data_IF_119374277845
#
_entry.id   IF_119374277845
#
_cell.length_a   1.000
_cell.length_b   1.000
_cell.length_c   1.000
_cell.angle_alpha   90.00
_cell.angle_beta   90.00
_cell.angle_gamma   90.00
#
_symmetry.space_group_name_H-M   'P 1'
#
loop_
_entity.id
_entity.type
_entity.pdbx_description
1 polymer ?
#
# COMPACT_ATOMS: atom_id res chain seq x y z
N UNK A 1 7.52 -1.84 4.14
CA UNK A 1 6.29 -1.81 4.23
C UNK A 1 5.51 -1.23 3.35
N UNK A 2 4.26 -1.93 2.83
CA UNK A 2 2.72 -0.75 2.46
C UNK A 2 2.13 -0.57 2.97
N UNK A 3 2.14 0.85 3.26
CA UNK A 3 1.76 2.06 3.73
C UNK A 3 0.22 2.07 3.26
N UNK A 4 -0.70 1.96 4.41
CA UNK A 4 -2.40 2.44 4.50
C UNK A 4 -2.65 3.19 5.16
N UNK A 5 -3.87 4.10 5.07
CA UNK A 5 -4.64 4.60 6.44
C UNK A 5 -5.95 4.72 5.85
N UNK A 6 -6.17 4.93 7.39
CA UNK A 6 -7.84 3.99 7.58
C UNK A 6 -8.70 4.96 6.97
N UNK A 7 -9.98 4.94 6.36
CA UNK A 7 -11.20 5.72 5.61
C UNK A 7 -11.65 6.31 6.99
N UNK A 8 -12.09 7.49 6.55
CA UNK A 8 -13.29 7.91 7.81
C UNK A 8 -14.35 7.37 8.00
N UNK A 9 -14.90 7.23 9.39
CA UNK A 9 -15.76 6.61 9.61
C UNK A 9 -16.91 6.43 8.81
N UNK A 10 -17.42 8.06 8.82
CA UNK A 10 -18.42 8.50 7.24
C UNK A 10 -18.71 7.82 6.32
N UNK A 11 -17.36 7.22 5.27
CA UNK A 11 -17.56 6.99 4.33
C UNK A 11 -17.38 5.41 4.56
N UNK A 12 -17.02 4.75 5.63
CA UNK A 12 -16.94 3.27 5.45
C UNK A 12 -17.99 2.96 5.93
N UNK A 13 -18.88 3.94 7.05
CA UNK A 13 -20.45 3.33 7.22
C UNK A 13 -21.46 3.34 5.72
N UNK A 14 -21.21 4.86 5.01
CA UNK A 14 -21.66 4.38 3.81
C UNK A 14 -21.71 3.43 2.85
N UNK A 15 -20.53 2.68 2.65
CA UNK A 15 -20.17 1.60 2.09
C UNK A 15 -20.97 0.70 2.42
N UNK A 16 -21.27 0.31 3.94
CA UNK A 16 -21.77 -1.10 4.81
C UNK A 16 -22.81 -0.50 5.35
N UNK A 17 -23.57 0.31 4.71
CA UNK A 17 -24.66 0.91 5.81
C UNK A 17 -25.86 0.17 5.50
N UNK A 18 -25.87 -0.36 4.21
CA UNK A 18 -27.28 -0.74 3.54
C UNK A 18 -27.00 -2.81 4.28
N UNK A 19 -26.07 -3.31 5.01
CA UNK A 19 -25.83 -4.32 5.34
C UNK A 19 -26.50 -4.88 6.78
N UNK A 20 -27.10 -6.11 7.27
CA UNK A 20 -27.03 -5.95 8.54
C UNK A 20 -26.10 -6.83 9.28
N UNK A 21 -25.50 -7.33 8.80
CA UNK A 21 -24.36 -8.65 9.10
C UNK A 21 -22.89 -8.21 8.74
N UNK A 22 -21.59 -7.44 9.17
CA UNK A 22 -20.72 -7.05 8.31
C UNK A 22 -19.51 -7.78 9.07
N UNK A 23 -18.93 -8.44 8.25
CA UNK A 23 -17.91 -8.93 8.68
C UNK A 23 -16.44 -7.91 8.45
N UNK A 24 -15.93 -7.48 9.06
CA UNK A 24 -14.33 -6.53 9.74
C UNK A 24 -13.36 -7.71 9.44
N UNK A 25 -12.36 -7.65 8.25
CA UNK A 25 -11.47 -8.57 8.31
C UNK A 25 -10.18 -7.98 8.23
N UNK A 26 -9.43 -7.91 9.26
CA UNK A 26 -7.75 -7.19 9.52
C UNK A 26 -6.86 -8.08 8.68
N UNK A 27 -5.83 -7.66 8.63
CA UNK A 27 -4.48 -8.02 8.05
C UNK A 27 -3.43 -7.84 9.39
N UNK A 28 -2.79 -9.00 9.52
CA UNK A 28 -1.57 -8.99 10.27
C UNK A 28 -0.37 -8.48 9.90
N UNK A 29 -0.26 -8.17 8.21
CA UNK A 29 1.28 -7.96 7.36
C UNK A 29 1.02 -6.33 7.61
N UNK A 30 1.57 -5.45 6.45
CA UNK A 30 1.90 -4.59 6.24
C UNK A 30 1.26 -3.51 7.23
N UNK A 31 -0.25 -3.70 6.77
CA UNK A 31 -0.70 -2.56 7.39
C UNK A 31 -1.41 -2.68 8.79
N UNK A 32 -1.15 -3.77 9.57
CA UNK A 32 -0.99 -4.09 11.21
C UNK A 32 0.76 -2.89 11.74
N UNK A 33 1.65 -3.52 10.81
CA UNK A 33 2.45 -1.90 10.98
C UNK A 33 3.21 -0.86 10.89
N UNK A 34 1.45 -0.86 9.80
CA UNK A 34 1.45 0.77 9.54
C UNK A 34 -0.02 1.47 11.06
N UNK A 35 -0.19 0.56 11.65
CA UNK A 35 -1.62 0.94 12.76
C UNK A 35 -2.46 1.33 12.09
N UNK A 36 -2.98 0.61 10.86
CA UNK A 36 -3.99 0.86 9.32
C UNK A 36 -4.86 -0.45 9.73
N UNK A 37 -4.68 -1.57 9.75
CA UNK A 37 -5.78 -2.51 10.03
C UNK A 37 -5.40 -4.16 10.85
N UNK A 38 -4.47 -4.01 11.57
CA UNK A 38 -4.41 -5.63 12.31
C UNK A 38 -5.68 -5.24 13.02
N UNK A 39 -5.10 -6.69 14.35
CA UNK A 39 -6.10 -6.76 15.41
C UNK A 39 -6.58 -5.86 16.13
N UNK A 40 -5.57 -4.60 16.90
CA UNK A 40 -6.20 -3.62 17.34
C UNK A 40 -7.08 -2.72 16.55
N UNK A 41 -7.14 -2.12 15.50
CA UNK A 41 -7.60 -1.55 14.59
C UNK A 41 -8.69 -2.11 14.02
N UNK A 42 -9.00 -3.12 13.99
CA UNK A 42 -10.53 -4.11 13.66
C UNK A 42 -11.12 -3.88 14.68
N UNK A 43 -10.33 -4.12 16.74
CA UNK A 43 -11.45 -4.05 17.60
C UNK A 43 -11.72 -2.97 17.44
N UNK A 44 -10.98 -1.79 17.34
CA UNK A 44 -11.50 -0.32 17.38
C UNK A 44 -12.68 0.12 16.51
N UNK A 45 -12.22 0.07 15.44
CA UNK A 45 -13.72 0.05 13.81
C UNK A 45 -14.63 -0.29 14.69
N UNK A 46 -14.89 -1.66 14.61
CA UNK A 46 -15.29 -2.44 15.27
C UNK A 46 -16.34 -1.70 16.32
N UNK A 47 -15.98 -1.33 17.20
CA UNK A 47 -16.44 -0.82 18.54
C UNK A 47 -17.16 0.59 17.77
N UNK A 48 -16.53 1.79 17.37
CA UNK A 48 -17.08 2.57 16.65
C UNK A 48 -18.31 2.44 15.73
N UNK A 49 -18.34 1.48 14.81
CA UNK A 49 -19.39 1.23 14.18
C UNK A 49 -20.10 0.70 15.12
N UNK A 50 -20.56 -0.05 15.63
CA UNK A 50 -21.67 -1.09 16.68
C UNK A 50 -22.36 0.66 17.53
N UNK A 51 -21.31 1.64 18.39
CA UNK A 51 -21.90 2.63 18.58
C UNK A 51 -22.28 3.49 17.85
N UNK A 52 -22.19 3.95 16.50
CA UNK A 52 -22.70 4.54 15.28
C UNK A 52 -24.13 4.00 14.88
N UNK A 53 -24.03 2.69 14.88
CA UNK A 53 -25.46 2.07 14.66
C UNK A 53 -26.49 1.96 15.19
N UNK A 54 -26.28 1.53 16.79
CA UNK A 54 -26.73 1.82 17.95
C UNK A 54 -27.23 3.52 18.27
N UNK A 55 -26.87 4.48 17.72
CA UNK A 55 -27.31 5.65 17.77
C UNK A 55 -28.42 5.74 17.12
N UNK A 56 -28.27 5.29 16.04
CA UNK A 56 -29.60 5.17 14.64
C UNK A 56 -30.24 4.64 14.95
N UNK A 57 -30.54 3.64 15.95
CA UNK A 57 -31.29 2.42 16.30
C UNK A 57 -31.44 1.47 15.24
N UNK A 58 -30.25 1.43 14.35
CA UNK A 58 -30.21 0.19 13.38
C UNK A 58 -29.58 -1.48 13.93
N UNK A 59 -30.17 -2.52 13.76
CA UNK A 59 -30.01 -3.70 14.55
C UNK A 59 -28.78 -4.17 13.37
N UNK A 60 -27.58 -4.10 14.05
CA UNK A 60 -26.57 -4.28 12.97
C UNK A 60 -25.81 -5.09 14.20
N UNK A 61 -24.84 -6.61 13.13
CA UNK A 61 -23.81 -7.18 14.24
C UNK A 61 -22.69 -6.98 13.01
N UNK A 62 -22.29 -6.38 14.00
CA UNK A 62 -19.73 -6.31 13.06
C UNK A 62 -19.12 -7.27 13.75
N UNK A 63 -18.80 -8.07 13.52
CA UNK A 63 -18.12 -9.14 13.49
C UNK A 63 -16.69 -8.54 13.13
N UNK A 64 -15.34 -9.19 13.42
CA UNK A 64 -14.06 -9.31 13.17
C UNK A 64 -12.86 -10.35 13.09
N UNK A 65 -12.50 -10.82 12.00
CA UNK A 65 -11.51 -11.44 12.44
C UNK A 65 -10.08 -10.92 11.56
N UNK A 66 -9.29 -11.30 11.94
CA UNK A 66 -7.64 -10.80 11.23
C UNK A 66 -7.00 -12.26 10.80
N UNK A 67 -6.22 -12.27 9.63
CA UNK A 67 -5.74 -12.78 9.11
C UNK A 67 -4.45 -12.61 9.13
N UNK A 68 -3.33 -13.64 9.04
CA UNK A 68 -1.81 -12.97 8.94
C UNK A 68 -1.50 -12.19 7.63
N UNK A 69 -1.99 -12.44 6.55
CA UNK A 69 -2.24 -11.75 5.40
C UNK A 69 -3.10 -11.88 4.44
N UNK A 70 -3.65 -10.82 3.87
CA UNK A 70 -5.06 -11.23 3.23
C UNK A 70 -4.81 -11.17 2.00
N UNK A 71 -2.95 -10.99 1.68
CA UNK A 71 -2.89 -11.07 0.09
C UNK A 71 -2.12 -12.93 -0.74
N UNK A 72 -2.66 -13.75 0.71
CA UNK A 72 -2.30 -15.06 0.74
C UNK A 72 -3.40 -15.67 1.14
N UNK A 73 -4.03 -16.89 -0.14
CA UNK A 73 -5.31 -17.59 0.53
C UNK A 73 -4.70 -18.42 2.03
N UNK A 74 -3.35 -19.12 1.61
CA UNK A 74 -3.05 -20.36 2.60
C UNK A 74 -3.37 -19.54 4.19
N UNK A 75 -3.69 -18.19 4.15
CA UNK A 75 -4.20 -17.67 5.47
C UNK A 75 -5.38 -17.20 5.77
N UNK A 76 -6.18 -17.91 5.17
CA UNK A 76 -7.46 -17.71 5.21
C UNK A 76 -8.21 -18.53 5.87
N UNK A 77 -7.80 -19.75 6.62
CA UNK A 77 -8.36 -20.78 7.58
C UNK A 77 -8.82 -20.06 8.60
N UNK A 78 -10.71 -20.54 8.65
CA UNK A 78 -11.26 -20.21 9.81
C UNK A 78 -11.80 -18.85 9.55
N UNK A 79 -11.60 -18.34 8.16
CA UNK A 79 -12.81 -16.92 7.70
C UNK A 79 -13.83 -17.99 6.72
N UNK A 80 -13.75 -18.70 5.88
CA UNK A 80 -15.24 -19.35 5.11
C UNK A 80 -16.59 -19.32 6.05
N UNK A 81 -16.34 -19.69 6.99
CA UNK A 81 -17.33 -20.15 8.13
C UNK A 81 -18.09 -18.71 8.39
N UNK A 82 -17.06 -18.06 9.00
CA UNK A 82 -17.66 -16.38 9.25
C UNK A 82 -18.26 -15.43 8.00
N UNK A 83 -17.24 -15.94 6.64
CA UNK A 83 -17.85 -15.00 5.39
C UNK A 83 -19.38 -15.57 5.05
N UNK A 84 -19.63 -17.12 5.39
CA UNK A 84 -20.49 -17.03 4.93
C UNK A 84 -21.77 -16.80 5.38
N UNK A 85 -22.08 -16.27 6.81
CA UNK A 85 -22.58 -16.20 7.89
C UNK A 85 -22.54 -14.22 7.41
N UNK A 86 -21.88 -13.51 7.24
CA UNK A 86 -22.02 -12.05 6.51
C UNK A 86 -22.75 -11.77 5.61
N UNK A 87 -23.02 -10.39 5.67
CA UNK A 87 -24.00 -9.90 4.18
C UNK A 87 -23.11 -9.17 3.55
N UNK A 88 -21.81 -8.93 4.16
CA UNK A 88 -20.72 -8.09 3.56
C UNK A 88 -19.16 -8.24 4.46
N UNK A 89 -18.42 -8.11 3.41
CA UNK A 89 -17.35 -8.18 4.18
C UNK A 89 -16.05 -6.55 3.90
N UNK A 90 -15.81 -6.49 5.09
CA UNK A 90 -14.99 -5.05 5.41
C UNK A 90 -13.62 -5.30 5.33
N UNK A 91 -12.68 -4.73 3.96
CA UNK A 91 -11.33 -4.92 4.16
C UNK A 91 -10.66 -4.22 4.67
N UNK A 92 -9.51 -4.33 6.09
CA UNK A 92 -8.89 -3.94 6.77
C UNK A 92 -7.36 -4.02 6.40
N UNK A 93 -7.04 -4.31 4.95
CA UNK A 93 -6.38 -4.93 3.98
C UNK A 93 -5.46 -4.03 2.95
N UNK A 94 -4.35 -3.40 2.41
CA UNK A 94 -3.99 -2.87 1.44
C UNK A 94 -5.09 -3.07 0.43
N UNK A 95 -4.93 -2.82 -0.73
CA UNK A 95 -6.00 -3.16 -2.43
C UNK A 95 -5.67 -4.83 -2.57
N UNK A 96 -4.08 -4.85 -2.58
CA UNK A 96 -3.99 -6.28 -2.90
C UNK A 96 -4.70 -7.64 -2.21
N UNK A 97 -4.69 -7.30 -0.99
CA UNK A 97 -5.38 -7.82 -0.02
C UNK A 97 -6.98 -7.79 0.14
N UNK A 98 -7.21 -6.68 0.01
CA UNK A 98 -9.10 -6.27 -0.53
C UNK A 98 -9.23 -7.05 -1.83
N UNK A 99 -8.41 -6.76 -3.05
CA UNK A 99 -9.08 -7.74 -4.07
C UNK A 99 -9.03 -9.16 -4.23
N UNK A 100 -7.77 -9.84 -3.46
CA UNK A 100 -7.86 -11.73 -2.93
C UNK A 100 -8.84 -11.71 -2.17
N UNK A 101 -9.27 -10.88 -1.28
CA UNK A 101 -10.75 -11.05 -0.58
C UNK A 101 -11.96 -11.72 -1.32
N UNK A 102 -11.96 -10.33 -2.25
CA UNK A 102 -13.15 -10.20 -3.03
C UNK A 102 -13.03 -11.25 -4.19
N UNK A 103 -11.94 -11.71 -4.83
CA UNK A 103 -11.59 -12.90 -5.86
C UNK A 103 -12.41 -14.11 -4.88
N UNK A 104 -12.34 -14.16 -3.73
CA UNK A 104 -12.08 -15.67 -2.95
C UNK A 104 -13.54 -15.82 -3.03
N UNK A 105 -14.72 -14.63 -2.61
CA UNK A 105 -15.90 -14.72 -1.90
C UNK A 105 -17.10 -14.01 -2.93
N UNK A 106 -16.90 -14.41 -4.43
CA UNK A 106 -17.31 -13.24 -5.44
C UNK A 106 -18.95 -13.18 -5.58
N UNK A 107 -19.62 -13.73 -4.72
CA UNK A 107 -20.83 -13.53 -3.93
C UNK A 107 -20.90 -12.51 -3.18
N UNK A 108 -20.31 -11.95 -2.48
CA UNK A 108 -20.10 -11.19 -1.11
C UNK A 108 -19.59 -9.45 -1.74
N UNK A 109 -20.08 -8.68 -1.26
CA UNK A 109 -19.81 -7.48 -1.28
C UNK A 109 -18.59 -7.62 -0.69
N UNK A 110 -17.08 -6.52 -1.20
CA UNK A 110 -16.13 -6.78 -0.24
C UNK A 110 -15.64 -5.36 -0.45
N UNK A 111 -15.71 -4.69 0.54
CA UNK A 111 -15.74 -2.84 0.77
C UNK A 111 -14.46 -2.51 1.87
N UNK A 112 -13.36 -1.96 1.06
CA UNK A 112 -12.05 -1.27 1.39
C UNK A 112 -12.51 -0.11 2.72
N UNK A 113 -11.72 -0.56 3.78
CA UNK A 113 -11.74 0.12 5.25
C UNK A 113 -10.55 1.08 4.91
N UNK A 114 -9.35 1.14 4.27
CA UNK A 114 -8.23 1.39 4.31
C UNK A 114 -8.34 2.29 2.42
N UNK A 115 -7.01 3.10 2.62
CA UNK A 115 -6.13 3.49 1.63
C UNK A 115 -4.99 2.99 1.28
N UNK A 116 -4.65 1.91 0.32
CA UNK A 116 -3.12 2.19 0.23
C UNK A 116 -2.49 3.37 -0.63
N UNK A 117 -1.50 3.64 0.28
CA UNK A 117 -0.39 4.56 -0.05
C UNK A 117 0.28 4.93 -0.77
N UNK A 118 1.52 4.23 -0.51
CA UNK A 118 2.29 3.92 -0.36
C UNK A 118 3.28 2.83 -0.52
N UNK A 119 4.56 2.32 -0.96
CA UNK A 119 5.07 1.21 -0.59
C UNK A 119 6.62 2.03 -0.02
N UNK A 120 6.77 1.94 1.36
CA UNK A 120 8.07 2.35 2.08
C UNK A 120 8.38 1.76 3.35
N UNK A 121 8.92 2.64 4.05
CA UNK A 121 9.89 2.03 5.10
C UNK A 121 9.17 2.85 6.55
N UNK A 122 9.20 2.09 7.69
CA UNK A 122 8.95 2.56 8.96
C UNK A 122 10.03 3.24 9.39
N UNK A 123 10.19 4.18 9.79
CA UNK A 123 10.96 5.47 10.71
C UNK A 123 10.83 4.43 12.17
N UNK A 124 9.89 4.81 12.62
CA UNK A 124 9.64 4.76 13.86
C UNK A 124 7.91 4.40 13.80
N UNK A 125 7.45 4.14 14.96
CA UNK A 125 6.01 3.99 15.10
C UNK A 125 5.21 5.43 14.68
N UNK A 126 4.22 4.71 14.12
CA UNK A 126 3.49 6.33 13.08
C UNK A 126 4.24 6.95 12.58
N UNK A 127 5.41 7.03 11.48
CA UNK A 127 6.54 7.43 11.14
C UNK A 127 7.04 7.03 10.05
N UNK A 128 6.02 7.17 9.10
CA UNK A 128 6.68 6.31 7.55
C UNK A 128 6.61 7.30 6.26
N UNK A 129 7.94 6.94 5.65
CA UNK A 129 8.15 7.45 4.07
C UNK A 129 8.09 6.85 3.04
N UNK A 130 7.65 7.33 1.85
CA UNK A 130 7.53 6.65 0.93
C UNK A 130 9.03 6.21 0.13
N UNK A 131 9.60 5.09 -0.48
CA UNK A 131 10.56 4.91 -1.21
C UNK A 131 10.33 3.85 -2.35
N UNK A 132 9.85 3.47 -2.42
CA UNK A 132 9.39 2.62 -4.12
C UNK A 132 7.82 3.26 -4.37
N UNK A 133 7.85 2.99 -6.15
CA UNK A 133 6.79 2.89 -6.82
C UNK A 133 6.36 1.92 -7.85
N UNK A 134 7.21 0.84 -7.07
CA UNK A 134 7.01 -0.37 -7.68
C UNK A 134 7.31 -0.57 -9.27
N UNK A 135 8.00 0.55 -9.66
CA UNK A 135 8.08 0.44 -11.46
C UNK A 135 8.89 -0.05 -12.70
N UNK A 136 9.45 -1.04 -11.64
CA UNK A 136 10.04 -2.40 -12.86
C UNK A 136 11.27 -2.03 -12.79
N UNK A 137 11.57 -1.39 -13.01
CA UNK A 137 13.07 -1.00 -13.63
C UNK A 137 14.10 -0.04 -12.45
N UNK A 138 14.69 -0.79 -11.84
CA UNK A 138 15.25 -0.26 -10.63
C UNK A 138 17.01 0.51 -11.19
N UNK A 139 16.57 1.53 -10.60
CA UNK A 139 17.93 2.86 -10.74
C UNK A 139 18.83 3.15 -9.79
N UNK A 140 18.31 2.45 -8.22
CA UNK A 140 19.18 2.72 -7.44
C UNK A 140 20.88 2.47 -7.20
N UNK A 141 21.02 1.79 -8.32
CA UNK A 141 22.57 1.10 -8.10
C UNK A 141 23.08 2.58 -8.98
N UNK A 142 22.45 3.09 -9.87
CA UNK A 142 23.32 4.64 -10.80
C UNK A 142 23.39 5.77 -9.92
N UNK A 143 22.42 5.78 -8.22
CA UNK A 143 21.58 7.09 -7.84
C UNK A 143 22.36 7.50 -6.45
N UNK A 144 22.95 6.10 -6.18
CA UNK A 144 23.71 6.51 -4.81
C UNK A 144 22.86 5.47 -3.35
N UNK A 145 21.69 4.77 -4.53
CA UNK A 145 20.25 4.22 -3.44
C UNK A 145 19.37 5.56 -3.04
N UNK A 146 19.35 6.37 -3.83
CA UNK A 146 18.59 7.37 -3.96
C UNK A 146 17.55 7.26 -5.32
N UNK A 147 16.19 6.86 -4.72
CA UNK A 147 15.34 6.87 -5.69
C UNK A 147 14.95 7.57 -6.37
N UNK A 148 15.03 8.68 -7.66
CA UNK A 148 14.68 9.78 -8.22
C UNK A 148 13.13 9.38 -8.74
N UNK A 149 12.48 8.34 -9.18
CA UNK A 149 11.26 7.91 -9.59
C UNK A 149 10.05 8.00 -8.46
N UNK A 150 10.56 8.26 -7.15
CA UNK A 150 9.58 8.61 -5.42
C UNK A 150 9.91 10.14 -5.32
N UNK A 151 11.57 10.58 -5.71
CA UNK A 151 11.73 11.95 -4.92
C UNK A 151 11.78 13.49 -5.85
N UNK A 152 11.95 12.81 -7.04
CA UNK A 152 12.21 14.07 -7.63
C UNK A 152 10.72 14.72 -7.90
N UNK A 153 9.94 15.35 -7.82
CA UNK A 153 8.97 16.66 -8.00
C UNK A 153 8.59 16.38 -9.44
N UNK A 154 9.34 16.72 -10.64
CA UNK A 154 9.44 16.78 -11.75
C UNK A 154 8.90 15.29 -12.80
N UNK A 155 9.68 14.17 -11.37
CA UNK A 155 9.93 13.13 -12.11
C UNK A 155 10.75 12.61 -12.90
N UNK A 156 12.10 13.11 -12.79
CA UNK A 156 12.96 13.20 -13.96
C UNK A 156 14.01 11.87 -13.30
N UNK A 157 13.93 11.41 -14.45
CA UNK A 157 14.92 9.42 -13.58
C UNK A 157 16.30 9.24 -14.13
N UNK A 158 16.71 10.72 -14.97
CA UNK A 158 17.75 10.67 -15.85
C UNK A 158 18.69 11.61 -15.74
N UNK A 159 18.81 12.06 -14.83
CA UNK A 159 19.76 13.46 -14.48
C UNK A 159 19.06 14.40 -13.94
N UNK A 160 20.05 15.49 -13.20
CA UNK A 160 19.22 16.86 -13.19
C UNK A 160 18.83 18.04 -14.12
N UNK A 161 17.48 18.46 -13.78
CA UNK A 161 17.64 19.64 -14.46
C UNK A 161 17.96 20.76 -14.58
N UNK A 162 19.05 20.99 -13.37
CA UNK A 162 20.07 22.57 -12.91
C UNK A 162 18.80 23.01 -12.31
N UNK A 163 17.68 23.17 -11.81
CA UNK A 163 16.32 24.10 -11.11
C UNK A 163 16.94 23.83 -9.56
N UNK A 164 17.94 23.40 -9.11
CA UNK A 164 18.37 23.14 -7.42
C UNK A 164 18.80 24.34 -7.25
N UNK A 165 18.14 25.11 -5.88
CA UNK A 165 18.87 25.75 -5.40
C UNK A 165 18.94 25.79 -4.14
N UNK A 166 19.94 25.87 -3.16
CA UNK A 166 20.83 25.20 -2.25
C UNK A 166 20.23 24.03 -1.48
N UNK A 167 20.31 23.01 -2.35
CA UNK A 167 20.29 21.49 -2.13
C UNK A 167 18.17 21.38 -2.45
N UNK A 168 17.44 22.60 -2.39
CA UNK A 168 16.28 22.66 -2.55
C UNK A 168 15.73 22.80 -4.00
N UNK A 169 13.96 21.99 -4.17
CA UNK A 169 13.87 22.16 -5.26
C UNK A 169 13.30 23.24 -6.11
N UNK A 170 12.85 23.68 -7.33
CA UNK A 170 12.37 24.93 -7.86
C UNK A 170 10.73 24.85 -7.73
N UNK A 171 10.44 23.31 -7.94
CA UNK A 171 8.73 23.34 -7.99
C UNK A 171 8.85 23.45 -6.22
N UNK A 172 9.14 23.50 -5.31
CA UNK A 172 8.53 24.34 -4.03
C UNK A 172 10.10 24.40 -3.21
N UNK A 173 9.89 25.39 -2.11
CA UNK A 173 11.34 25.48 -1.74
C UNK A 173 11.14 24.86 -0.29
N UNK A 174 10.27 23.83 -0.26
CA UNK A 174 10.08 23.04 0.92
C UNK A 174 10.42 21.29 0.61
N UNK A 175 10.78 21.43 -0.50
CA UNK A 175 10.76 20.01 -1.35
C UNK A 175 12.68 19.82 -1.74
N UNK A 176 13.01 18.95 -0.88
CA UNK A 176 14.45 18.20 -0.79
C UNK A 176 14.73 18.19 -2.08
N UNK A 177 15.72 18.58 -3.27
CA UNK A 177 15.98 18.26 -4.78
C UNK A 177 16.62 16.64 -4.62
N UNK A 178 16.16 15.92 -4.88
CA UNK A 178 16.55 14.30 -5.03
C UNK A 178 18.08 14.35 -6.15
N UNK A 179 17.96 15.27 -7.27
CA UNK A 179 19.26 14.84 -7.56
C UNK A 179 20.30 15.87 -7.06
N UNK A 180 20.37 16.52 -6.46
CA UNK A 180 21.17 17.47 -5.43
C UNK A 180 21.91 16.46 -4.28
N UNK A 181 20.80 15.76 -3.48
CA UNK A 181 21.53 14.54 -3.10
C UNK A 181 22.21 13.36 -3.48
N UNK A 182 21.66 12.95 -4.89
CA UNK A 182 22.07 12.41 -5.54
C UNK A 182 23.34 12.63 -5.99
N UNK A 183 24.02 13.52 -6.07
CA UNK A 183 25.23 14.06 -6.43
C UNK A 183 26.29 14.26 -5.48
N UNK A 184 25.53 14.90 -4.49
CA UNK A 184 26.47 14.51 -3.05
C UNK A 184 26.70 13.49 -2.79
N UNK A 185 25.58 12.65 -2.54
CA UNK A 185 26.23 11.11 -2.24
C UNK A 185 27.26 10.09 -3.57
N UNK A 186 27.09 10.10 -4.28
CA UNK A 186 28.02 9.55 -5.78
C UNK A 186 29.45 10.40 -5.49
N UNK A 187 29.66 12.15 -5.43
CA UNK A 187 30.58 12.16 -4.89
C UNK A 187 31.24 12.17 -3.71
N UNK A 188 30.50 11.74 -2.26
CA UNK A 188 30.85 11.01 -1.14
C UNK A 188 31.92 9.61 -0.92
N UNK A 189 30.91 9.11 -2.17
CA UNK A 189 31.36 7.56 -3.13
C UNK A 189 32.46 7.44 -4.13
N UNK A 190 32.75 8.33 -4.25
CA UNK A 190 33.55 8.32 -5.59
C UNK A 190 33.39 7.87 -6.79
N UNK A 191 32.20 7.84 -7.19
CA UNK A 191 31.43 7.36 -8.27
C UNK A 191 30.37 8.65 -9.16
N UNK A 192 30.94 9.52 -9.56
CA UNK A 192 30.43 10.68 -9.87
C UNK A 192 30.01 10.15 -11.66
N UNK A 193 30.73 9.40 -12.24
CA UNK A 193 30.43 8.97 -13.69
C UNK A 193 29.34 8.20 -13.95
N UNK A 194 28.87 7.96 -12.69
CA UNK A 194 27.21 7.09 -12.99
C UNK A 194 26.25 8.60 -13.42
N UNK A 195 26.64 9.81 -12.64
CA UNK A 195 25.84 10.87 -13.63
C UNK A 195 25.60 11.30 -15.02
N UNK A 196 26.99 10.65 -15.89
CA UNK A 196 27.42 11.10 -16.99
C UNK A 196 26.65 10.28 -17.85
N UNK A 197 26.20 8.68 -17.30
CA UNK A 197 26.05 7.50 -18.13
C UNK A 197 24.06 8.02 -18.42
N UNK A 198 23.58 8.48 -19.47
CA UNK A 198 22.33 7.88 -20.08
C UNK A 198 21.54 6.90 -19.95
N UNK A 199 21.07 6.57 -18.78
CA UNK A 199 19.80 5.17 -19.19
C UNK A 199 18.91 5.73 -20.03
N UNK A 200 18.42 3.73 -20.58
CA UNK A 200 17.49 3.71 -21.75
C UNK A 200 15.86 4.40 -21.07
N UNK A 201 15.44 4.59 -21.68
CA UNK A 201 13.69 5.22 -21.62
C UNK A 201 13.47 3.72 -20.63
N UNK A 202 12.51 4.23 -19.81
CA UNK A 202 11.97 3.38 -18.48
C UNK A 202 10.87 2.82 -19.43
N UNK A 203 10.63 1.38 -19.10
CA UNK A 203 9.01 0.77 -20.06
C UNK A 203 7.98 1.52 -19.01
N UNK A 204 7.96 1.86 -17.54
CA UNK A 204 6.66 1.46 -16.94
C UNK A 204 6.03 0.45 -15.99
N UNK A 205 6.89 -0.98 -16.10
CA UNK A 205 5.56 -2.32 -16.26
C UNK A 205 4.63 -2.19 -15.61
N UNK A 206 4.95 -1.46 -14.32
CA UNK A 206 3.56 -1.34 -13.11
C UNK A 206 2.50 -0.22 -14.27
N UNK A 207 2.54 0.60 -15.15
CA UNK A 207 1.36 0.76 -15.46
C UNK A 207 0.04 -0.28 -16.31
N UNK A 208 0.32 -1.61 -16.61
CA UNK A 208 -0.63 -2.29 -16.25
C UNK A 208 -0.33 -3.85 -15.74
N UNK A 209 -1.58 -4.61 -15.45
CA UNK A 209 -1.25 -5.75 -14.32
C UNK A 209 -0.42 -6.47 -15.09
N UNK A 210 0.14 -7.15 -14.38
CA UNK A 210 0.68 -8.69 -14.69
C UNK A 210 1.23 -9.81 -14.19
N UNK A 211 1.08 -10.49 -14.51
CA UNK A 211 1.11 -11.94 -13.54
C UNK A 211 3.25 -12.11 -13.70
N UNK A 212 3.74 -13.06 -12.71
CA UNK A 212 4.98 -13.03 -12.69
C UNK A 212 4.72 -14.28 -12.00
N UNK A 213 5.31 -15.51 -13.24
CA UNK A 213 5.69 -16.90 -12.34
C UNK A 213 7.26 -16.58 -12.29
N UNK A 214 7.85 -17.20 -11.36
CA UNK A 214 9.59 -17.71 -10.82
C UNK A 214 9.79 -18.53 -11.68
N UNK A 215 11.10 -18.41 -12.21
CA UNK A 215 11.80 -19.34 -12.92
C UNK A 215 11.88 -20.60 -12.30
N UNK A 216 11.68 -21.95 -12.87
CA UNK A 216 11.54 -23.37 -12.65
C UNK A 216 10.55 -23.81 -11.39
N UNK A 217 9.16 -22.51 -11.54
CA UNK A 217 8.24 -22.87 -11.13
C UNK A 217 7.13 -22.81 -12.51
N UNK A 218 7.43 -22.43 -13.50
CA UNK A 218 6.20 -22.62 -14.50
C UNK A 218 5.60 -23.96 -15.33
N UNK A 219 6.16 -25.51 -15.02
CA UNK A 219 5.59 -26.00 -15.25
C UNK A 219 4.67 -26.62 -14.34
N UNK A 220 4.67 -25.81 -12.71
CA UNK A 220 3.52 -26.04 -11.68
C UNK A 220 2.53 -25.49 -12.15
N UNK A 221 2.32 -24.22 -12.87
CA UNK A 221 1.21 -23.43 -13.27
C UNK A 221 0.87 -22.76 -14.43
N UNK A 222 1.51 -24.12 -15.26
CA UNK A 222 1.51 -23.58 -16.95
C UNK A 222 0.35 -24.94 -16.83
N UNK A 223 -0.46 -23.90 -17.69
CA UNK A 223 -2.72 -24.20 -18.13
C UNK A 223 -2.81 -25.29 -19.07
#
# INVERSE_FOLDING_TARGET
VVKATRKSLEEIVESVGSFSRVLNVGCGGCVSVCLAGGQQEVTELNAELRVHFKRKKEFKTVEGFTVERQCNLQFYLGLDELAESADCLLSMACGAGTQLLAERYPDKPVFPAVDTVFIGIDRAPGWYEEKCRACGECVLAYTGGICPVTRCAKGLFNGPCGGTNEGKCEVGREIPCAWYDIYVRLKEQNRLECLLSIKPRMQWKNQSQRTLIQRGFEKRYAK
#
